data_IF_720018879288
#
_entry.id   IF_720018879288
#
_cell.length_a   1.000
_cell.length_b   1.000
_cell.length_c   1.000
_cell.angle_alpha   90.00
_cell.angle_beta   90.00
_cell.angle_gamma   90.00
#
_symmetry.space_group_name_H-M   'P 1'
#
loop_
_entity.id
_entity.type
_entity.pdbx_description
1 polymer ?
#
# COMPACT_ATOMS: atom_id res chain seq x y z
N UNK A 1 20.71 -8.17 -14.65
CA UNK A 1 19.30 -8.63 -14.91
C UNK A 1 18.89 -7.34 -14.37
N UNK A 2 17.71 -7.17 -16.10
CA UNK A 2 16.97 -6.28 -16.19
C UNK A 2 15.99 -6.80 -15.28
N UNK A 3 15.21 -6.30 -14.50
CA UNK A 3 13.83 -6.89 -14.18
C UNK A 3 12.99 -6.26 -14.54
N UNK A 4 12.12 -6.71 -15.12
CA UNK A 4 11.21 -6.11 -16.58
C UNK A 4 10.12 -5.37 -15.43
N UNK A 5 9.38 -4.10 -15.69
CA UNK A 5 8.47 -3.36 -14.76
C UNK A 5 7.19 -4.15 -14.25
N UNK A 6 6.87 -5.41 -15.70
CA UNK A 6 5.68 -6.44 -15.16
C UNK A 6 6.03 -7.29 -14.14
N UNK A 7 7.28 -6.97 -13.96
CA UNK A 7 8.31 -8.65 -12.69
C UNK A 7 7.82 -7.89 -11.29
N UNK A 8 8.06 -6.28 -11.75
CA UNK A 8 8.39 -5.79 -10.06
C UNK A 8 6.75 -5.27 -9.97
N UNK A 9 5.67 -5.46 -10.85
CA UNK A 9 4.15 -4.95 -10.68
C UNK A 9 3.66 -6.44 -10.25
N UNK A 10 4.07 -7.39 -10.97
CA UNK A 10 4.00 -8.72 -10.04
C UNK A 10 3.90 -9.03 -8.66
N UNK A 11 5.54 -8.38 -8.72
CA UNK A 11 6.02 -8.40 -7.28
C UNK A 11 5.04 -8.08 -6.45
N UNK A 12 4.81 -6.49 -6.15
CA UNK A 12 3.57 -5.89 -5.89
C UNK A 12 2.35 -6.46 -5.22
N UNK A 13 1.80 -6.83 -6.78
CA UNK A 13 0.66 -7.48 -5.88
C UNK A 13 0.68 -8.70 -5.28
N UNK A 14 2.02 -9.76 -5.38
CA UNK A 14 1.84 -10.78 -4.34
C UNK A 14 1.97 -9.99 -3.12
N UNK A 15 2.92 -8.72 -2.76
CA UNK A 15 3.12 -8.61 -1.25
C UNK A 15 1.52 -7.85 -0.96
N UNK A 16 0.84 -7.76 -1.78
CA UNK A 16 -0.50 -7.19 -1.02
C UNK A 16 -1.41 -8.02 -0.71
N UNK A 17 -1.51 -9.11 -1.50
CA UNK A 17 -2.07 -10.64 -1.43
C UNK A 17 -1.65 -11.17 -0.13
N UNK A 18 -0.12 -11.04 -0.05
CA UNK A 18 0.23 -11.54 1.48
C UNK A 18 0.16 -10.94 2.73
N UNK A 19 -0.04 -9.38 2.97
CA UNK A 19 -0.12 -8.69 3.63
C UNK A 19 -1.54 -8.46 4.19
N UNK A 20 -2.31 -8.51 3.08
CA UNK A 20 -3.68 -8.52 3.06
C UNK A 20 -4.56 -10.00 3.15
N UNK A 21 -4.00 -11.01 3.40
CA UNK A 21 -4.32 -12.15 3.61
C UNK A 21 -5.05 -12.09 5.00
N UNK A 22 -5.22 -11.99 6.25
CA UNK A 22 -5.85 -11.86 7.38
C UNK A 22 -7.21 -10.97 7.21
N UNK A 23 -7.23 -9.95 6.05
CA UNK A 23 -7.99 -9.42 6.27
C UNK A 23 -9.86 -9.67 5.90
N UNK A 24 -10.65 -9.24 6.43
CA UNK A 24 -11.85 -9.53 5.81
C UNK A 24 -12.04 -9.27 4.33
N UNK A 25 -12.94 -9.99 3.55
CA UNK A 25 -13.05 -9.39 1.94
C UNK A 25 -13.35 -8.56 1.27
N UNK A 26 -14.38 -7.72 2.35
CA UNK A 26 -14.33 -6.06 2.05
C UNK A 26 -13.54 -5.61 2.15
N UNK A 27 -12.90 -5.42 3.40
CA UNK A 27 -11.19 -4.98 3.53
C UNK A 27 -10.29 -5.09 2.77
N UNK A 28 -9.73 -6.21 2.35
CA UNK A 28 -9.05 -7.26 1.31
C UNK A 28 -9.34 -6.19 -0.07
N UNK A 29 -10.37 -6.29 -0.65
CA UNK A 29 -10.77 -5.26 -1.73
C UNK A 29 -10.52 -4.06 -1.82
N UNK A 30 -10.85 -2.95 -0.59
CA UNK A 30 -10.55 -1.71 -0.10
C UNK A 30 -9.31 -1.70 -0.66
N UNK A 31 -8.32 -2.27 0.04
CA UNK A 31 -6.84 -2.09 -0.03
C UNK A 31 -6.55 -2.39 -1.52
N UNK A 32 -7.06 -3.33 -2.23
CA UNK A 32 -6.80 -3.51 -3.32
C UNK A 32 -7.15 -2.56 -4.42
N UNK A 33 -8.04 -2.37 -4.35
CA UNK A 33 -8.29 -1.12 -4.77
C UNK A 33 -7.86 0.30 -4.69
N UNK A 34 -7.27 0.47 -4.02
CA UNK A 34 -6.85 1.97 -3.19
C UNK A 34 -5.09 1.42 -3.78
N UNK A 35 -4.66 0.50 -3.62
CA UNK A 35 -2.90 0.57 -4.23
C UNK A 35 -3.44 0.56 -6.08
N UNK A 36 -4.73 -0.15 -6.25
CA UNK A 36 -4.56 -0.02 -8.17
C UNK A 36 -4.76 1.56 -8.58
N UNK A 37 -5.80 2.16 -7.73
CA UNK A 37 -5.79 3.47 -7.80
C UNK A 37 -4.14 4.32 -7.94
N UNK A 38 -3.43 4.23 -6.73
CA UNK A 38 -1.89 4.64 -6.62
C UNK A 38 -1.46 4.14 -7.90
N UNK A 39 -1.54 2.90 -8.47
CA UNK A 39 -0.37 2.41 -9.28
C UNK A 39 -0.80 3.45 -11.04
N UNK A 40 -2.13 3.53 -11.28
CA UNK A 40 -3.29 3.95 -12.60
C UNK A 40 -2.48 5.77 -11.91
N UNK A 41 -2.13 6.38 -10.34
CA UNK A 41 -1.53 7.85 -10.71
C UNK A 41 -0.01 7.57 -10.79
N UNK A 42 0.68 6.29 -11.74
CA UNK A 42 2.01 6.62 -11.42
C UNK A 42 2.76 6.05 -10.27
N UNK A 43 1.97 6.47 -9.33
CA UNK A 43 2.43 6.18 -7.91
C UNK A 43 2.72 4.29 -7.53
N UNK A 44 3.76 4.10 -7.03
CA UNK A 44 4.25 2.21 -6.93
C UNK A 44 4.48 2.59 -5.46
N UNK A 45 3.16 2.05 -4.49
CA UNK A 45 3.54 1.89 -2.92
C UNK A 45 4.62 0.80 -2.72
N UNK A 46 5.48 1.49 -1.65
CA UNK A 46 6.59 0.69 -0.99
C UNK A 46 5.63 -0.37 -0.25
N UNK A 47 6.07 -1.68 0.21
CA UNK A 47 6.00 -2.63 1.22
C UNK A 47 5.66 -1.82 2.59
N UNK A 48 5.99 -0.96 2.94
CA UNK A 48 6.21 -0.39 4.27
C UNK A 48 4.55 0.47 4.14
N UNK A 49 3.96 0.93 3.17
CA UNK A 49 3.19 2.33 2.53
C UNK A 49 1.80 0.83 3.09
N UNK A 50 1.85 -0.32 1.99
CA UNK A 50 1.15 -1.64 1.80
C UNK A 50 0.64 -1.70 3.56
N UNK A 51 1.89 -1.97 4.06
CA UNK A 51 1.13 -2.24 5.28
C UNK A 51 1.08 -1.73 6.39
N UNK A 52 0.68 -0.26 6.19
CA UNK A 52 0.05 0.45 6.63
C UNK A 52 -1.32 1.38 6.29
N UNK A 53 -1.53 0.71 4.95
CA UNK A 53 -2.81 1.06 4.28
C UNK A 53 -3.61 -0.39 5.03
N UNK A 54 -2.98 -2.00 5.12
CA UNK A 54 -3.71 -3.02 5.25
C UNK A 54 -3.54 -2.88 6.93
N UNK A 55 -3.00 -1.81 7.92
CA UNK A 55 -3.09 -1.96 9.35
C UNK A 55 -4.55 -0.88 9.59
N UNK A 56 -4.47 0.25 8.75
CA UNK A 56 -5.77 0.89 8.64
C UNK A 56 -6.93 -0.04 8.75
N UNK A 57 -6.87 -0.23 6.94
CA UNK A 57 -8.44 -1.91 7.21
C UNK A 57 -8.27 -2.72 8.13
N UNK A 58 -7.67 -3.08 8.79
CA UNK A 58 -7.75 -4.15 9.81
C UNK A 58 -8.21 -3.25 11.09
N UNK A 59 -8.11 -2.09 10.87
CA UNK A 59 -8.65 -0.69 12.57
C UNK A 59 -7.83 -1.16 13.42
N UNK A 60 -6.24 -1.47 13.22
CA UNK A 60 -5.39 -1.66 14.21
C UNK A 60 -4.84 -0.15 14.22
N UNK A 61 -4.83 0.74 13.22
CA UNK A 61 -4.54 2.14 13.27
C UNK A 61 -5.51 3.04 12.94
N UNK A 62 -5.44 4.26 13.56
CA UNK A 62 -6.75 5.50 13.31
C UNK A 62 -6.64 6.00 11.84
N UNK A 63 -7.43 6.55 10.82
CA UNK A 63 -6.95 7.55 9.73
C UNK A 63 -6.44 8.57 10.04
N UNK A 64 -6.29 9.05 11.49
CA UNK A 64 -5.66 10.43 12.14
C UNK A 64 -3.96 9.95 11.98
N UNK A 65 -3.83 8.54 12.43
CA UNK A 65 -2.26 7.86 12.50
C UNK A 65 -1.78 8.06 11.20
N UNK A 66 -2.61 7.12 10.29
CA UNK A 66 -2.56 6.72 8.83
C UNK A 66 -1.96 8.19 8.26
N UNK A 67 -2.76 9.43 8.49
CA UNK A 67 -2.50 10.51 7.78
C UNK A 67 -1.41 11.17 8.26
N UNK A 68 -0.92 10.99 9.34
CA UNK A 68 0.24 11.61 10.21
C UNK A 68 1.38 11.37 9.69
N UNK A 69 1.90 9.63 9.42
CA UNK A 69 2.14 8.99 9.14
C UNK A 69 2.47 9.47 7.13
N UNK A 70 1.73 9.30 6.50
CA UNK A 70 1.84 9.66 5.03
C UNK A 70 2.12 11.11 5.06
N UNK A 71 1.55 12.43 6.08
CA UNK A 71 2.25 13.61 5.47
C UNK A 71 3.79 13.89 6.24
N UNK A 72 3.69 12.72 7.61
CA UNK A 72 6.04 12.98 7.53
C UNK A 72 6.53 12.22 6.71
N UNK A 73 5.98 11.13 6.14
CA UNK A 73 6.65 10.39 4.89
C UNK A 73 6.53 11.70 3.72
N UNK A 74 5.83 12.45 2.91
CA UNK A 74 5.76 13.27 1.97
C UNK A 74 6.79 14.49 2.12
N UNK A 75 6.97 15.12 3.79
CA UNK A 75 7.71 15.84 3.99
C UNK A 75 9.44 15.22 3.97
N UNK A 76 9.60 13.98 4.20
CA UNK A 76 10.89 13.67 4.27
C UNK A 76 11.58 13.47 2.33
N UNK A 77 11.03 13.19 1.49
CA UNK A 77 11.07 13.15 0.21
C UNK A 77 11.47 14.36 -0.23
N UNK A 78 11.40 15.85 -0.05
CA UNK A 78 10.98 16.92 -0.33
C UNK A 78 12.75 17.40 -0.31
N UNK A 79 13.32 16.58 0.76
CA UNK A 79 14.60 17.50 1.43
C UNK A 79 15.69 16.95 0.14
#
# INVERSE_FOLDING_TARGET
MAVSEQDELAGLWRTVDELSADLAPADRRAVRDAIANSVLEDHHPTAGEIGRLVALAAGKISMADYLTTVTQAAKTDAC
#
